data_IF_395933531171
#
_entry.id   IF_395933531171
#
_cell.length_a   1.000
_cell.length_b   1.000
_cell.length_c   1.000
_cell.angle_alpha   90.00
_cell.angle_beta   90.00
_cell.angle_gamma   90.00
#
_symmetry.space_group_name_H-M   'P 1'
#
loop_
_entity.id
_entity.type
_entity.pdbx_description
1 polymer ?
#
# COMPACT_ATOMS: atom_id res chain seq x y z
N UNK A 1 -8.75 18.03 11.15
CA UNK A 1 -9.53 16.61 10.68
C UNK A 1 -8.90 15.61 10.11
N UNK A 2 -8.03 15.84 8.48
CA UNK A 2 -7.69 14.79 8.32
C UNK A 2 -5.81 15.04 8.77
N UNK A 3 -5.32 15.50 9.27
CA UNK A 3 -4.26 15.09 10.04
C UNK A 3 -4.11 14.18 11.12
N UNK A 4 -5.38 14.87 12.20
CA UNK A 4 -5.89 13.85 12.91
C UNK A 4 -5.91 12.11 12.65
N UNK A 5 -7.04 11.92 11.40
CA UNK A 5 -7.03 11.19 10.66
C UNK A 5 -5.85 10.21 10.48
N UNK A 6 -4.59 10.81 9.98
CA UNK A 6 -3.32 9.89 9.76
C UNK A 6 -2.64 9.81 11.17
N UNK A 7 -2.87 10.30 11.90
CA UNK A 7 -2.00 10.33 13.12
C UNK A 7 -2.78 9.19 13.89
N UNK A 8 -4.40 8.82 13.92
CA UNK A 8 -4.70 7.81 14.15
C UNK A 8 -4.71 6.31 13.40
N UNK A 9 -4.38 6.76 12.43
CA UNK A 9 -4.07 5.26 11.07
C UNK A 9 -2.63 4.55 12.01
N UNK A 10 -1.86 6.10 12.08
CA UNK A 10 -0.28 5.31 12.72
C UNK A 10 -0.68 4.42 13.88
N UNK A 11 -1.42 5.30 15.38
CA UNK A 11 -1.57 4.58 16.46
C UNK A 11 -2.68 3.52 16.00
N UNK A 12 -3.54 2.87 15.41
CA UNK A 12 -4.50 2.27 14.86
C UNK A 12 -3.68 0.96 14.56
N UNK A 13 -2.69 1.05 13.37
CA UNK A 13 -2.00 0.24 13.03
C UNK A 13 -0.86 -0.23 14.30
N UNK A 14 -0.11 1.01 14.92
CA UNK A 14 0.49 0.09 16.12
C UNK A 14 -0.08 -0.44 17.37
N UNK A 15 -0.89 -0.52 17.77
CA UNK A 15 -2.05 -0.68 18.25
C UNK A 15 -2.69 -2.26 18.17
N UNK A 16 -3.09 -2.51 16.85
CA UNK A 16 -3.18 -3.11 15.93
C UNK A 16 -1.63 -4.83 16.06
N UNK A 17 -1.07 -4.16 15.72
CA UNK A 17 0.41 -4.87 15.79
C UNK A 17 1.00 -5.72 16.72
N UNK A 18 0.50 -4.72 18.11
CA UNK A 18 0.77 -4.90 19.46
C UNK A 18 -0.09 -6.19 20.21
N UNK A 19 -1.32 -5.69 20.19
CA UNK A 19 -2.11 -6.17 20.54
C UNK A 19 -3.31 -7.52 19.93
N UNK A 20 -3.73 -6.90 18.47
CA UNK A 20 -4.88 -7.59 17.94
C UNK A 20 -4.27 -7.89 16.18
N UNK A 21 -3.07 -8.54 16.06
CA UNK A 21 -2.62 -8.92 14.98
C UNK A 21 -2.99 -9.23 13.89
N UNK A 22 -4.35 -10.59 14.57
CA UNK A 22 -5.09 -11.32 13.29
C UNK A 22 -5.82 -9.78 12.28
N UNK A 23 -5.63 -8.57 13.19
CA UNK A 23 -6.49 -7.70 12.24
C UNK A 23 -5.84 -6.55 11.08
N UNK A 24 -4.63 -6.91 11.34
CA UNK A 24 -3.51 -6.43 10.17
C UNK A 24 -2.79 -7.85 9.41
N UNK A 25 -3.16 -8.83 9.58
CA UNK A 25 -2.58 -10.09 9.04
C UNK A 25 -3.20 -10.20 7.74
N UNK A 26 -2.29 -10.21 6.56
CA UNK A 26 -2.64 -10.84 5.34
C UNK A 26 -2.30 -12.01 5.17
N UNK A 27 -3.40 -12.78 4.81
CA UNK A 27 -2.82 -14.34 4.51
C UNK A 27 -4.47 -14.98 3.79
N UNK A 28 -4.48 -16.44 4.14
CA UNK A 28 -5.21 -17.15 3.39
C UNK A 28 -5.76 -17.95 4.19
N UNK A 29 -7.23 -17.07 4.35
CA UNK A 29 -8.70 -17.70 5.59
C UNK A 29 -10.12 -17.55 4.27
N UNK A 30 -10.76 -18.29 4.22
CA UNK A 30 -11.71 -18.81 3.55
C UNK A 30 -12.81 -18.12 3.98
N UNK A 31 -12.85 -17.34 4.44
CA UNK A 31 -14.53 -15.95 5.00
C UNK A 31 -13.60 -15.11 4.42
N UNK A 32 -12.45 -14.08 3.78
CA UNK A 32 -12.40 -13.24 3.79
C UNK A 32 -12.29 -12.69 2.25
N UNK A 33 -12.45 -11.40 1.76
CA UNK A 33 -12.80 -10.85 0.18
C UNK A 33 -11.30 -10.72 -0.36
N UNK A 34 -11.48 -11.01 -1.14
CA UNK A 34 -10.28 -11.04 -2.27
C UNK A 34 -9.96 -9.78 -2.63
N UNK A 35 -8.03 -9.90 -2.71
CA UNK A 35 -7.41 -9.12 -2.60
C UNK A 35 -7.32 -8.07 -4.22
N UNK A 36 -7.91 -8.71 -5.31
CA UNK A 36 -8.12 -8.68 -6.76
C UNK A 36 -9.22 -6.92 -6.33
N UNK A 37 -9.98 -6.98 -5.21
CA UNK A 37 -10.67 -6.25 -4.86
C UNK A 37 -9.90 -4.78 -4.79
N UNK A 38 -8.14 -4.62 -4.45
CA UNK A 38 -7.66 -3.62 -4.48
C UNK A 38 -7.63 -2.41 -5.25
N UNK A 39 -8.09 -2.91 -6.71
CA UNK A 39 -8.65 -2.01 -7.95
C UNK A 39 -9.53 -0.70 -7.53
N UNK A 40 -10.65 -1.40 -6.70
CA UNK A 40 -11.71 -0.25 -6.10
C UNK A 40 -10.80 0.88 -5.23
N UNK A 41 -9.64 0.77 -4.43
CA UNK A 41 -9.00 1.54 -3.49
C UNK A 41 -8.67 2.71 -4.57
N UNK A 42 -7.71 2.33 -5.58
CA UNK A 42 -7.20 2.98 -6.62
C UNK A 42 -8.65 4.14 -7.58
N UNK A 43 -9.40 3.28 -7.74
CA UNK A 43 -10.76 3.60 -8.46
C UNK A 43 -11.28 4.94 -8.09
N UNK A 44 -11.13 4.68 -6.58
CA UNK A 44 -11.81 6.03 -5.39
C UNK A 44 -11.12 6.67 -5.52
N UNK A 45 -9.92 6.70 -5.46
CA UNK A 45 -8.26 7.89 -5.29
C UNK A 45 -8.77 8.83 -6.53
N UNK A 46 -9.06 7.91 -7.43
CA UNK A 46 -8.76 8.21 -9.36
C UNK A 46 -10.13 9.18 -9.22
N UNK A 47 -11.30 9.07 -8.97
CA UNK A 47 -12.36 9.67 -8.81
C UNK A 47 -12.43 10.99 -7.68
N UNK A 48 -11.18 10.86 -6.96
CA UNK A 48 -11.59 11.86 -5.51
C UNK A 48 -10.74 12.85 -6.32
N UNK A 49 -9.81 12.19 -7.42
CA UNK A 49 -8.89 13.09 -7.57
C UNK A 49 -9.28 14.17 -9.17
N UNK A 50 -10.91 13.61 -9.66
CA UNK A 50 -11.23 14.36 -10.75
C UNK A 50 -12.59 15.61 -10.25
N UNK A 51 -12.21 16.79 -10.93
CA UNK A 51 -12.05 16.91 -12.23
C UNK A 51 -10.62 16.97 -12.48
N UNK A 52 -9.81 17.80 -11.37
CA UNK A 52 -8.52 18.13 -10.88
C UNK A 52 -7.46 17.03 -11.62
N UNK A 53 -7.01 16.78 -12.34
CA UNK A 53 -5.62 16.35 -12.99
C UNK A 53 -4.52 16.61 -12.11
N UNK A 54 -3.61 16.12 -11.02
CA UNK A 54 -2.56 16.42 -10.79
C UNK A 54 -2.00 14.82 -11.01
N UNK A 55 -0.81 15.15 -11.12
CA UNK A 55 0.46 13.85 -11.29
C UNK A 55 0.61 12.92 -10.21
N UNK A 56 -0.10 12.93 -9.42
CA UNK A 56 -0.71 11.53 -8.28
C UNK A 56 -1.71 10.62 -9.23
N UNK A 57 -2.14 10.94 -10.32
CA UNK A 57 -3.23 10.36 -11.19
C UNK A 57 -1.89 8.94 -11.47
N UNK A 58 -0.99 9.62 -12.00
CA UNK A 58 -0.23 8.74 -13.01
C UNK A 58 0.17 7.35 -12.20
N UNK A 59 0.18 7.83 -10.64
CA UNK A 59 0.65 7.22 -9.83
C UNK A 59 -0.61 5.90 -9.50
N UNK A 60 -1.75 6.55 -9.41
CA UNK A 60 -3.00 5.86 -9.03
C UNK A 60 -3.45 4.88 -10.37
N UNK A 61 -3.54 5.79 -11.65
CA UNK A 61 -4.05 4.96 -12.81
C UNK A 61 -3.03 3.38 -12.73
N UNK A 62 -1.92 3.61 -12.74
CA UNK A 62 -0.54 2.62 -12.65
C UNK A 62 -1.26 1.56 -11.61
N UNK A 63 -1.36 1.87 -10.78
CA UNK A 63 -1.89 1.08 -9.52
C UNK A 63 -3.23 0.30 -10.20
N UNK A 64 -3.71 1.29 -10.26
CA UNK A 64 -5.22 0.46 -10.54
C UNK A 64 -5.29 -0.01 -12.03
N UNK A 65 -4.32 -0.25 -13.24
CA UNK A 65 -4.59 -1.12 -14.09
C UNK A 65 -3.32 -2.30 -13.66
N UNK A 66 -2.58 -2.06 -13.29
CA UNK A 66 -1.52 -3.15 -12.92
C UNK A 66 -2.55 -4.50 -11.38
N UNK A 67 -3.28 -3.83 -10.78
CA UNK A 67 -4.30 -4.49 -10.13
C UNK A 67 -5.00 -5.41 -11.17
N UNK A 68 -5.57 -4.84 -12.09
CA UNK A 68 -6.14 -5.43 -12.88
C UNK A 68 -5.66 -6.75 -13.73
N UNK A 69 -4.63 -6.50 -14.42
CA UNK A 69 -3.36 -6.86 -14.77
C UNK A 69 -2.43 -8.67 -13.56
N UNK A 70 -2.30 -8.32 -12.42
CA UNK A 70 -1.62 -8.93 -11.83
C UNK A 70 -2.65 -9.17 -10.64
N UNK A 71 -3.42 -10.15 -10.81
CA UNK A 71 -4.39 -10.58 -10.36
C UNK A 71 -3.76 -11.75 -8.99
N UNK A 72 -4.24 -11.19 -7.93
CA UNK A 72 -3.87 -12.07 -6.63
C UNK A 72 -4.91 -13.48 -6.85
N UNK A 73 -4.72 -14.84 -7.12
CA UNK A 73 -5.56 -15.81 -7.15
C UNK A 73 -5.56 -16.41 -5.87
N UNK A 74 -4.80 -16.05 -4.48
CA UNK A 74 -4.95 -16.51 -3.79
C UNK A 74 -4.50 -15.83 -2.18
N UNK A 75 -4.48 -14.73 -2.27
CA UNK A 75 -4.70 -13.65 -0.97
C UNK A 75 -5.56 -13.33 -1.05
N UNK A 76 -6.49 -12.94 0.43
CA UNK A 76 -7.53 -12.51 1.03
C UNK A 76 -6.92 -11.25 2.00
N UNK A 77 -8.17 -10.63 2.42
CA UNK A 77 -8.18 -9.45 3.13
C UNK A 77 -9.50 -9.28 4.20
N UNK A 78 -9.51 -9.06 5.11
CA UNK A 78 -10.58 -8.31 6.15
C UNK A 78 -11.16 -7.43 5.29
N UNK A 79 -12.58 -7.71 5.53
CA UNK A 79 -13.35 -6.08 5.57
C UNK A 79 -12.80 -5.08 6.05
N UNK A 80 -12.32 -5.04 7.58
CA UNK A 80 -11.94 -4.12 7.82
C UNK A 80 -10.50 -3.26 7.37
N UNK A 81 -9.49 -4.21 6.33
CA UNK A 81 -8.73 -3.77 5.92
C UNK A 81 -9.05 -2.99 4.72
N UNK A 82 -10.27 -3.80 4.12
CA UNK A 82 -10.79 -3.19 2.76
C UNK A 82 -11.55 -2.17 2.53
N UNK A 83 -12.07 -1.66 4.31
CA UNK A 83 -13.03 -0.20 4.22
C UNK A 83 -11.83 0.67 5.16
N UNK A 84 -10.71 0.13 5.43
CA UNK A 84 -9.62 1.10 5.79
C UNK A 84 -8.61 1.67 4.56
N UNK A 85 -8.87 0.39 3.43
CA UNK A 85 -7.70 0.99 2.25
C UNK A 85 -8.87 2.27 1.66
N UNK A 86 -9.91 1.77 1.82
CA UNK A 86 -10.71 2.98 0.77
C UNK A 86 -10.64 4.35 1.52
N UNK A 87 -10.93 4.47 2.82
CA UNK A 87 -10.92 5.22 3.09
C UNK A 87 -9.58 6.28 3.02
N UNK A 88 -8.35 5.01 3.37
CA UNK A 88 -7.42 5.74 3.15
C UNK A 88 -6.92 6.71 2.00
N UNK A 89 -7.11 5.67 0.30
CA UNK A 89 -7.05 6.68 -0.47
C UNK A 89 -7.70 7.54 -0.70
N UNK A 90 -9.05 7.53 -0.53
CA UNK A 90 -10.23 8.84 -0.17
C UNK A 90 -9.40 10.44 0.34
N UNK A 91 -8.99 9.86 1.69
CA UNK A 91 -8.51 11.02 2.24
C UNK A 91 -7.09 11.70 1.71
N UNK A 92 -6.34 10.48 0.91
CA UNK A 92 -5.16 10.82 0.69
C UNK A 92 -5.22 11.49 -0.48
N UNK A 93 -6.51 11.09 -1.67
CA UNK A 93 -6.46 12.01 -3.00
C UNK A 93 -7.10 13.16 -2.39
N UNK A 94 -8.28 13.29 -1.93
CA UNK A 94 -8.49 14.41 -0.88
C UNK A 94 -7.55 15.49 -0.80
N UNK A 95 -6.23 15.24 0.06
CA UNK A 95 -5.65 16.42 0.25
C UNK A 95 -4.76 16.91 -1.40
N UNK A 96 -4.98 15.48 -1.97
CA UNK A 96 -3.67 16.34 -3.03
C UNK A 96 -4.39 16.69 -3.72
N UNK A 97 -5.92 16.68 -4.08
CA UNK A 97 -6.10 17.09 -5.24
C UNK A 97 -5.86 18.36 -6.01
N UNK A 98 -5.94 19.53 -4.85
CA UNK A 98 -5.82 20.46 -4.61
C UNK A 98 -4.45 20.56 -5.19
N UNK A 99 -3.43 20.24 -5.02
CA UNK A 99 -2.05 20.44 -4.54
C UNK A 99 -1.11 20.36 -6.06
N UNK A 100 -0.72 21.14 -6.42
CA UNK A 100 0.51 21.10 -7.17
C UNK A 100 1.58 20.56 -7.22
N UNK A 101 1.96 18.79 -7.73
CA UNK A 101 2.87 18.00 -7.99
C UNK A 101 2.84 17.92 -9.77
N UNK A 102 4.74 18.71 -9.77
CA UNK A 102 4.62 18.43 -10.93
C UNK A 102 5.69 17.19 -11.26
N UNK A 103 5.91 16.90 -12.22
CA UNK A 103 6.23 15.60 -12.97
C UNK A 103 7.55 16.10 -12.73
N UNK A 104 8.42 15.25 -12.02
CA UNK A 104 9.83 15.09 -12.14
C UNK A 104 10.01 14.29 -12.88
N UNK A 105 11.56 14.07 -13.57
CA UNK A 105 12.43 12.85 -14.14
C UNK A 105 11.87 11.47 -12.96
N UNK A 106 12.29 11.99 -12.17
CA UNK A 106 12.54 10.77 -10.91
C UNK A 106 11.32 9.86 -10.09
N UNK A 107 10.24 10.65 -10.17
CA UNK A 107 9.04 10.52 -10.10
C UNK A 107 8.22 9.72 -11.05
N UNK A 108 9.07 9.40 -12.24
CA UNK A 108 8.32 8.49 -13.44
C UNK A 108 9.46 7.19 -13.38
N UNK A 109 10.86 7.43 -12.89
CA UNK A 109 11.49 6.64 -12.71
C UNK A 109 11.33 5.87 -11.92
N UNK A 110 11.03 6.50 -10.64
CA UNK A 110 10.15 5.20 -9.51
C UNK A 110 9.01 5.00 -9.76
N UNK A 111 7.71 4.84 -10.69
CA UNK A 111 6.90 4.49 -10.88
C UNK A 111 7.16 3.46 -12.00
N UNK A 112 8.15 3.55 -12.54
CA UNK A 112 8.29 2.36 -13.50
C UNK A 112 9.35 1.23 -12.97
N UNK A 113 10.00 1.82 -12.11
CA UNK A 113 10.97 0.84 -11.24
C UNK A 113 9.85 0.06 -10.18
N UNK A 114 8.69 0.86 -9.86
CA UNK A 114 7.95 0.16 -8.47
C UNK A 114 7.11 -1.17 -9.82
N UNK A 115 6.46 -0.84 -10.96
CA UNK A 115 5.96 -0.91 -11.89
C UNK A 115 6.81 -2.49 -12.49
N UNK A 116 8.35 -2.63 -12.29
CA UNK A 116 8.73 -3.19 -12.50
C UNK A 116 9.00 -4.60 -11.21
N UNK A 117 9.17 -3.99 -10.37
CA UNK A 117 9.03 -4.89 -8.94
C UNK A 117 7.81 -5.88 -8.95
N UNK A 118 6.81 -4.68 -9.07
CA UNK A 118 5.27 -5.39 -8.99
C UNK A 118 5.60 -6.69 -10.58
N UNK A 119 5.79 -6.51 -11.42
CA UNK A 119 5.99 -7.40 -12.71
C UNK A 119 6.93 -8.67 -12.07
N UNK A 120 7.94 -8.49 -11.35
CA UNK A 120 8.88 -9.56 -10.91
C UNK A 120 8.54 -10.34 -9.73
N UNK A 121 7.32 -9.89 -9.26
CA UNK A 121 6.81 -10.63 -7.90
C UNK A 121 5.37 -11.66 -7.82
N UNK A 122 4.78 -10.68 -8.69
CA UNK A 122 3.43 -11.02 -9.10
C UNK A 122 3.09 -11.96 -10.60
N UNK A 123 4.07 -11.36 -11.75
CA UNK A 123 3.95 -12.12 -12.96
C UNK A 123 4.70 -13.33 -12.69
N UNK A 124 6.13 -13.08 -12.09
CA UNK A 124 7.32 -13.86 -12.45
C UNK A 124 7.70 -14.58 -11.15
N UNK A 125 6.81 -14.62 -10.43
CA UNK A 125 6.88 -15.12 -8.88
C UNK A 125 8.15 -14.95 -8.20
N UNK A 126 9.16 -13.97 -8.40
CA UNK A 126 10.24 -14.31 -7.93
C UNK A 126 10.39 -13.59 -6.45
N UNK A 127 10.23 -14.27 -5.57
CA UNK A 127 10.44 -14.00 -4.43
C UNK A 127 11.41 -13.42 -3.79
N UNK A 128 12.70 -13.34 -4.33
CA UNK A 128 13.76 -12.44 -3.92
C UNK A 128 14.18 -11.58 -3.63
N UNK A 129 12.61 -11.25 -4.54
CA UNK A 129 12.67 -9.14 -4.62
C UNK A 129 10.95 -9.20 -3.89
N UNK A 130 10.35 -9.87 -3.25
CA UNK A 130 9.41 -9.93 -2.50
C UNK A 130 8.70 -8.83 -1.97
N UNK A 131 9.98 -7.59 -1.35
CA UNK A 131 10.09 -6.41 -0.92
C UNK A 131 10.34 -5.42 -1.20
N UNK A 132 10.97 -5.44 -2.56
CA UNK A 132 11.52 -4.08 -2.86
C UNK A 132 10.14 -3.13 -3.53
N UNK A 133 9.02 -3.71 -4.19
CA UNK A 133 7.55 -2.89 -4.17
C UNK A 133 7.18 -1.55 -3.39
N UNK A 134 7.70 -2.72 -1.73
CA UNK A 134 7.08 -1.45 -0.90
C UNK A 134 8.53 -0.14 -0.49
N UNK A 135 10.00 -0.85 -1.13
CA UNK A 135 10.99 0.83 -0.64
C UNK A 135 10.18 1.57 -2.06
N UNK A 136 9.88 1.19 -3.39
CA UNK A 136 9.76 2.49 -4.13
C UNK A 136 8.80 2.74 -4.07
N UNK A 137 7.82 1.98 -3.08
CA UNK A 137 6.21 2.72 -2.80
C UNK A 137 6.90 4.01 -1.99
N UNK A 138 7.71 3.77 -0.75
CA UNK A 138 7.90 4.67 0.85
C UNK A 138 8.70 5.90 -0.54
N UNK A 139 9.39 5.59 -1.15
CA UNK A 139 10.55 6.87 -2.15
C UNK A 139 9.33 7.16 -3.09
N UNK A 140 8.80 6.87 -3.84
CA UNK A 140 7.52 7.76 -4.31
C UNK A 140 6.40 8.74 -3.26
N UNK A 141 6.37 8.21 -2.63
CA UNK A 141 6.02 8.84 -1.04
C UNK A 141 6.55 10.11 -0.81
N UNK A 142 7.95 9.77 -0.23
CA UNK A 142 8.67 10.45 -0.06
C UNK A 142 9.04 11.80 -0.62
N UNK A 143 9.19 11.46 -2.25
CA UNK A 143 9.31 12.47 -3.34
C UNK A 143 8.17 13.33 -3.06
N UNK A 144 6.97 13.01 -3.18
CA UNK A 144 5.67 14.05 -2.91
C UNK A 144 5.74 14.90 -1.77
N UNK A 145 6.36 13.77 -0.54
CA UNK A 145 6.36 14.89 0.30
C UNK A 145 7.59 16.34 0.67
N UNK A 146 8.72 15.84 -0.35
CA UNK A 146 9.79 16.36 -0.59
C UNK A 146 9.51 17.99 -1.26
N UNK A 147 8.23 17.53 -2.49
CA UNK A 147 7.91 18.74 -3.17
C UNK A 147 6.79 19.65 -1.87
N UNK A 148 6.00 19.06 -1.61
CA UNK A 148 5.14 19.54 -0.93
C UNK A 148 4.84 19.90 0.74
N UNK A 149 5.56 19.25 1.04
CA UNK A 149 6.07 19.42 2.58
C UNK A 149 4.82 19.94 3.86
N UNK A 150 3.67 18.52 3.33
CA UNK A 150 2.91 18.57 4.12
C UNK A 150 2.84 17.89 5.71
N UNK A 151 1.93 18.14 7.02
CA UNK A 151 2.36 17.68 7.92
C UNK A 151 1.45 16.30 7.76
N UNK A 152 0.34 16.45 6.82
CA UNK A 152 -0.43 15.31 6.10
C UNK A 152 0.45 13.90 5.96
N UNK A 153 1.52 14.68 4.82
CA UNK A 153 2.22 13.45 4.28
C UNK A 153 3.60 12.97 5.12
N UNK A 154 3.73 14.21 6.04
CA UNK A 154 4.98 13.12 6.96
C UNK A 154 4.47 11.92 7.52
N UNK A 155 2.98 12.62 8.23
CA UNK A 155 2.38 11.20 8.99
C UNK A 155 1.81 9.91 7.84
N UNK A 156 1.96 10.36 6.78
CA UNK A 156 2.02 9.31 5.89
C UNK A 156 2.84 8.15 5.49
N UNK A 157 4.22 9.12 5.82
CA UNK A 157 5.56 8.33 5.36
C UNK A 157 5.67 7.91 6.88
N UNK A 158 5.40 8.23 8.32
CA UNK A 158 5.78 7.29 9.68
C UNK A 158 4.68 6.20 9.33
N UNK A 159 3.46 6.41 8.70
CA UNK A 159 2.52 5.47 8.33
C UNK A 159 2.79 4.16 7.56
N UNK A 160 3.32 4.64 6.17
CA UNK A 160 3.85 3.50 5.20
C UNK A 160 4.90 2.87 6.20
N UNK A 161 6.01 3.28 7.04
CA UNK A 161 7.23 2.79 6.95
C UNK A 161 6.65 2.20 8.33
N UNK A 162 5.87 2.30 9.15
CA UNK A 162 5.26 1.46 10.14
C UNK A 162 4.36 0.11 9.20
N UNK A 163 3.62 0.62 8.32
CA UNK A 163 3.15 -0.56 7.94
C UNK A 163 4.32 -1.47 7.14
N UNK A 164 4.79 -0.76 6.36
CA UNK A 164 6.09 -2.01 6.16
C UNK A 164 7.06 -2.77 6.84
N UNK A 165 7.34 -2.10 7.88
CA UNK A 165 7.73 -2.75 9.03
C UNK A 165 6.81 -4.13 9.50
N UNK A 166 5.83 -3.82 10.11
CA UNK A 166 5.04 -4.93 10.44
C UNK A 166 4.55 -5.96 9.39
N UNK A 167 4.49 -4.96 8.39
CA UNK A 167 4.47 -6.28 7.08
C UNK A 167 5.35 -7.61 6.65
N UNK A 168 6.63 -6.89 6.83
CA UNK A 168 7.53 -7.98 6.74
C UNK A 168 8.16 -8.36 7.50
N UNK A 169 8.10 -7.98 8.85
CA UNK A 169 8.50 -8.89 10.00
C UNK A 169 7.19 -10.02 10.08
N UNK A 170 5.69 -9.75 10.25
CA UNK A 170 4.78 -10.87 10.04
C UNK A 170 5.16 -11.76 9.06
N UNK A 171 5.56 -11.83 7.73
CA UNK A 171 5.55 -12.39 6.21
C UNK A 171 6.93 -13.15 7.36
N UNK A 172 8.03 -12.57 7.74
CA UNK A 172 9.64 -13.55 7.80
C UNK A 172 9.01 -14.81 9.31
N UNK A 173 8.36 -14.12 10.08
CA UNK A 173 8.06 -14.93 11.01
C UNK A 173 6.95 -16.15 10.43
N UNK A 174 5.85 -16.30 9.58
CA UNK A 174 5.24 -16.84 9.64
C UNK A 174 6.09 -18.10 8.47
N UNK A 175 6.94 -17.67 7.88
CA UNK A 175 7.66 -18.50 6.76
C UNK A 175 8.52 -19.32 7.72
N UNK A 176 9.33 -18.74 8.88
CA UNK A 176 10.00 -19.30 10.19
C UNK A 176 9.16 -20.21 10.59
N UNK A 177 7.75 -20.09 11.23
CA UNK A 177 6.96 -21.47 11.69
C UNK A 177 6.52 -22.31 10.38
N UNK A 178 6.03 -22.54 9.68
CA UNK A 178 6.01 -22.92 8.45
C UNK A 178 7.53 -23.90 8.17
N UNK A 179 8.61 -23.72 8.57
CA UNK A 179 9.31 -24.45 7.71
C UNK A 179 9.66 -25.28 9.51
N UNK A 180 9.49 -24.78 10.49
CA UNK A 180 9.35 -25.72 11.31
C UNK A 180 8.44 -27.24 11.50
N UNK A 181 7.29 -26.42 11.01
CA UNK A 181 6.02 -27.56 11.00
C UNK A 181 6.40 -28.49 10.32
N UNK A 182 7.07 -28.41 9.27
CA UNK A 182 7.49 -29.50 8.08
C UNK A 182 8.92 -30.60 8.78
N UNK A 183 8.89 -29.98 9.49
CA UNK A 183 10.33 -30.83 9.91
C UNK A 183 9.68 -31.86 11.15
N UNK A 184 8.76 -31.57 11.72
CA UNK A 184 7.93 -31.97 13.10
C UNK A 184 6.82 -33.28 12.16
N UNK A 185 6.69 -33.53 11.02
CA UNK A 185 6.49 -34.76 9.81
C UNK A 185 7.10 -35.55 9.16
#
# INVERSE_FOLDING_TARGET
MMEIYFIFVIFTTLFSFLFARNFIRHGYYNKLLSKNNYSIFYFVGLLTLFPKINFFNLHLTRRFIETIIFRYNKSRMSIFQFLFGISYYFFLSLHLRDKNIKISFYYILLNIIQFCAHYQIFYKKNHKLRYTHYICEFLIYLHIYNMLKTNILKYNLFYLALFIFVTVYDRERMSFRNIFRKKKI
#
